data_IF_371743441587
#
_entry.id   IF_371743441587
#
_cell.length_a   1.000
_cell.length_b   1.000
_cell.length_c   1.000
_cell.angle_alpha   90.00
_cell.angle_beta   90.00
_cell.angle_gamma   90.00
#
_symmetry.space_group_name_H-M   'P 1'
#
loop_
_entity.id
_entity.type
_entity.pdbx_description
1 polymer ?
#
# COMPACT_ATOMS: atom_id res chain seq x y z
N UNK A 1 1.64 4.70 18.42
CA UNK A 1 2.41 3.44 17.97
C UNK A 1 3.82 4.03 17.77
N UNK A 2 4.89 4.10 17.10
CA UNK A 2 5.90 4.57 16.69
C UNK A 2 6.57 3.00 15.84
N UNK A 3 5.86 2.21 15.29
CA UNK A 3 6.06 1.14 14.64
C UNK A 3 5.75 1.25 13.14
N UNK A 4 6.84 0.57 12.44
CA UNK A 4 6.51 0.06 11.42
C UNK A 4 5.28 -1.09 11.00
N UNK A 5 4.50 -0.96 9.96
CA UNK A 5 3.87 -2.14 9.06
C UNK A 5 4.88 -2.25 7.72
N UNK A 6 4.66 -3.54 8.11
CA UNK A 6 6.15 -3.88 6.39
C UNK A 6 4.76 -4.93 6.06
N UNK A 7 4.52 -4.93 5.03
CA UNK A 7 3.45 -6.02 4.37
C UNK A 7 4.10 -6.07 3.00
N UNK A 8 4.21 -7.92 2.78
CA UNK A 8 4.16 -7.95 1.52
C UNK A 8 2.74 -8.76 1.01
N UNK A 9 2.47 -8.49 -0.39
CA UNK A 9 0.92 -8.58 -0.77
C UNK A 9 1.74 -9.15 -2.38
N UNK A 10 1.07 -10.12 -2.74
CA UNK A 10 1.33 -11.07 -3.74
C UNK A 10 0.65 -10.23 -5.07
N UNK A 11 1.75 -10.02 -6.25
CA UNK A 11 1.79 -9.09 -7.33
C UNK A 11 0.37 -9.43 -7.85
N UNK A 12 -0.49 -10.75 -7.63
CA UNK A 12 -1.63 -11.14 -8.07
C UNK A 12 -2.87 -10.77 -7.04
N UNK A 13 -2.49 -9.86 -6.64
CA UNK A 13 -3.70 -9.16 -6.16
C UNK A 13 -4.94 -8.34 -6.81
N UNK A 14 -5.90 -8.62 -6.44
CA UNK A 14 -7.12 -8.12 -7.47
C UNK A 14 -8.03 -6.84 -6.38
N UNK A 15 -7.57 -5.79 -6.42
CA UNK A 15 -8.47 -4.97 -5.52
C UNK A 15 -8.11 -3.81 -5.34
N UNK A 16 -8.36 -3.01 -4.01
CA UNK A 16 -8.18 -1.55 -3.71
C UNK A 16 -7.13 -1.91 -2.22
N UNK A 17 -6.10 -1.25 -2.30
CA UNK A 17 -5.08 -0.92 -1.48
C UNK A 17 -5.03 0.31 -1.16
N UNK A 18 -5.16 0.74 0.56
CA UNK A 18 -5.03 1.60 0.97
C UNK A 18 -4.13 2.16 1.97
N UNK A 19 -3.03 2.76 2.28
CA UNK A 19 -2.08 3.19 3.14
C UNK A 19 -1.94 4.36 3.60
N UNK A 20 -2.18 4.73 5.01
CA UNK A 20 -2.25 5.99 5.67
C UNK A 20 -1.50 6.20 6.91
N UNK A 21 -0.22 7.06 7.38
CA UNK A 21 -0.08 7.78 8.42
C UNK A 21 0.06 9.15 8.69
N UNK A 22 -0.18 9.38 9.77
CA UNK A 22 -0.63 10.70 10.43
C UNK A 22 1.27 11.44 10.07
N UNK A 23 2.45 10.95 10.82
CA UNK A 23 3.48 11.53 11.29
C UNK A 23 4.61 10.56 10.81
N UNK A 24 4.26 9.56 10.38
CA UNK A 24 5.60 8.66 9.48
C UNK A 24 5.36 9.14 7.51
N UNK A 25 6.20 7.74 7.03
CA UNK A 25 6.07 7.82 5.87
C UNK A 25 5.44 6.74 4.90
N UNK A 26 4.85 6.84 4.03
CA UNK A 26 4.21 5.43 3.17
C UNK A 26 5.36 5.38 1.96
N UNK A 27 5.89 3.92 1.79
CA UNK A 27 6.82 3.65 0.81
C UNK A 27 6.19 2.27 0.08
N UNK A 28 5.87 2.57 -1.38
CA UNK A 28 5.73 1.25 -2.19
C UNK A 28 6.35 0.73 -3.02
N UNK A 29 6.72 -0.67 -2.89
CA UNK A 29 7.65 -0.89 -3.81
C UNK A 29 6.83 -2.07 -5.03
N UNK A 30 6.87 -1.60 -5.86
CA UNK A 30 5.61 -2.96 -7.04
C UNK A 30 6.94 -2.94 -8.04
N UNK A 31 6.36 -4.65 -8.49
CA UNK A 31 7.06 -4.68 -9.98
C UNK A 31 6.22 -4.66 -11.27
N UNK A 32 7.17 -4.50 -12.47
CA UNK A 32 6.15 -4.08 -13.78
C UNK A 32 4.68 -5.18 -13.90
N UNK A 33 4.89 -6.29 -13.11
CA UNK A 33 4.13 -7.10 -13.19
C UNK A 33 2.35 -6.27 -12.86
N UNK A 34 2.66 -6.19 -11.67
CA UNK A 34 1.55 -4.99 -11.06
C UNK A 34 0.94 -4.14 -11.38
N UNK A 35 -0.06 -4.03 -12.30
CA UNK A 35 -0.97 -3.04 -13.29
C UNK A 35 -1.89 -1.98 -11.79
N UNK A 36 -1.26 -1.20 -11.56
CA UNK A 36 -1.71 -0.42 -10.78
C UNK A 36 -2.59 1.25 -11.03
N UNK A 37 -3.49 1.48 -11.02
CA UNK A 37 -4.37 3.24 -11.22
C UNK A 37 -4.01 3.44 -10.00
N UNK A 38 -2.71 4.61 -9.47
CA UNK A 38 -2.19 4.77 -7.83
C UNK A 38 -2.08 6.17 -7.70
N UNK A 39 -2.43 6.93 -6.61
CA UNK A 39 -1.99 7.74 -5.90
C UNK A 39 -0.80 7.86 -4.79
N UNK A 40 0.18 8.35 -4.89
CA UNK A 40 1.02 8.55 -4.05
C UNK A 40 1.38 9.83 -3.39
N UNK A 41 1.36 9.39 -2.09
CA UNK A 41 2.11 10.63 -1.45
C UNK A 41 3.19 10.39 -0.37
N UNK A 42 4.06 11.51 0.50
CA UNK A 42 4.58 11.12 0.99
C UNK A 42 3.89 10.34 2.99
N UNK A 43 2.56 10.32 2.94
CA UNK A 43 2.05 10.18 3.91
C UNK A 43 1.00 9.24 3.45
N UNK A 44 0.34 8.60 2.42
CA UNK A 44 -0.57 8.07 2.03
C UNK A 44 -0.44 7.21 0.71
N UNK A 45 -1.08 6.20 0.36
CA UNK A 45 -0.85 5.47 -0.99
C UNK A 45 -2.40 4.79 -0.77
N UNK A 46 -3.01 5.07 -2.43
CA UNK A 46 -4.23 4.36 -2.93
C UNK A 46 -4.04 3.93 -4.09
N UNK A 47 -4.15 2.68 -4.44
CA UNK A 47 -3.77 2.02 -5.61
C UNK A 47 -5.17 0.90 -6.02
N UNK A 48 -5.72 1.07 -7.02
CA UNK A 48 -6.77 -0.19 -7.69
C UNK A 48 -5.18 -0.81 -8.56
N UNK A 49 -5.33 -2.37 -7.90
CA UNK A 49 -4.79 -3.43 -8.67
C UNK A 49 -5.34 -3.83 -9.42
N UNK A 50 -4.53 -4.82 -10.62
CA UNK A 50 -4.82 -5.96 -11.33
C UNK A 50 -6.23 -5.51 -12.24
N UNK A 51 -6.76 -3.87 -12.43
CA UNK A 51 -8.30 -4.35 -12.94
C UNK A 51 -9.26 -4.26 -11.58
N UNK A 52 -9.19 -4.10 -10.12
CA UNK A 52 -9.61 -3.92 -9.43
C UNK A 52 -10.34 -5.65 -9.09
N UNK A 53 -11.29 -5.44 -8.05
CA UNK A 53 -11.96 -6.85 -7.78
C UNK A 53 -12.67 -5.96 -5.90
N UNK A 54 -12.99 -7.50 -5.34
CA UNK A 54 -13.69 -7.29 -3.92
C UNK A 54 -13.00 -7.61 -2.84
N UNK A 55 -11.20 -7.93 -3.36
CA UNK A 55 -10.22 -7.46 -2.11
C UNK A 55 -9.86 -6.05 -1.79
N UNK A 56 -9.73 -5.87 -0.19
CA UNK A 56 -9.84 -4.18 0.48
C UNK A 56 -8.47 -4.81 1.56
N UNK A 57 -7.90 -3.94 1.19
CA UNK A 57 -6.47 -3.86 1.97
C UNK A 57 -6.18 -2.42 2.52
N UNK A 58 -6.24 -2.42 4.00
CA UNK A 58 -6.33 -0.89 4.29
C UNK A 58 -5.43 -0.81 5.54
N UNK A 59 -4.23 -0.29 5.86
CA UNK A 59 -2.92 -0.26 6.46
C UNK A 59 -3.29 1.13 7.01
N UNK A 60 -3.12 1.28 8.23
CA UNK A 60 -3.06 2.63 9.05
C UNK A 60 -1.91 2.31 10.19
N UNK A 61 -1.69 3.72 10.36
CA UNK A 61 -0.12 3.82 11.42
C UNK A 61 -0.29 5.27 11.73
N UNK A 62 -0.07 5.90 13.10
CA UNK A 62 -0.23 7.33 13.79
C UNK A 62 1.13 7.98 13.32
N UNK A 63 2.36 7.32 14.24
CA UNK A 63 4.09 8.00 14.41
C UNK A 63 5.03 6.45 13.91
N UNK A 64 4.38 6.29 12.50
CA UNK A 64 5.09 4.70 12.12
C UNK A 64 5.18 4.92 10.37
N UNK A 65 6.02 4.07 9.63
CA UNK A 65 6.23 4.07 8.84
C UNK A 65 5.50 2.93 8.16
N UNK A 66 4.69 2.63 7.22
CA UNK A 66 4.54 1.72 5.90
C UNK A 66 5.01 1.40 4.75
N UNK A 67 5.71 0.36 4.57
CA UNK A 67 6.06 -0.25 3.69
C UNK A 67 5.15 -1.33 3.06
N UNK A 68 4.86 -1.70 1.99
CA UNK A 68 3.97 -2.64 1.14
C UNK A 68 4.97 -2.92 0.00
N UNK A 69 5.21 -3.94 -0.45
CA UNK A 69 6.08 -4.68 -0.97
C UNK A 69 5.15 -5.59 -1.65
N UNK A 70 5.51 -5.58 -3.31
CA UNK A 70 4.30 -6.42 -4.07
C UNK A 70 5.28 -7.17 -4.87
N UNK A 71 5.14 -8.67 -4.59
CA UNK A 71 6.19 -9.83 -4.59
C UNK A 71 5.44 -10.94 -5.14
#
# INVERSE_FOLDING_TARGET
SNGAIDATLPTTVRGVVSASTNNGSVSVFTTDDVKAEQTITKRSYRGTLNGGGDGRIVARTSNGSLRLRFE
#
